data_IF_534813750408
#
_entry.id   IF_534813750408
#
_cell.length_a   1.000
_cell.length_b   1.000
_cell.length_c   1.000
_cell.angle_alpha   90.00
_cell.angle_beta   90.00
_cell.angle_gamma   90.00
#
_symmetry.space_group_name_H-M   'P 1'
#
loop_
_entity.id
_entity.type
_entity.pdbx_description
1 polymer ?
#
# COMPACT_ATOMS: atom_id res chain seq x y z
N UNK A 1 -7.40 6.03 13.54
CA UNK A 1 -7.04 7.29 12.09
C UNK A 1 -7.42 8.56 11.82
N UNK A 2 -8.45 8.75 12.76
CA UNK A 2 -8.85 10.25 12.79
C UNK A 2 -7.74 11.39 12.54
N UNK A 3 -6.79 11.41 13.50
CA UNK A 3 -6.05 12.60 13.06
C UNK A 3 -5.06 12.31 11.71
N UNK A 4 -4.81 10.97 10.96
CA UNK A 4 -4.16 11.13 9.97
C UNK A 4 -5.53 11.34 8.96
N UNK A 5 -6.70 11.16 8.79
CA UNK A 5 -7.48 11.48 7.92
C UNK A 5 -7.92 12.93 7.96
N UNK A 6 -7.64 13.32 9.48
CA UNK A 6 -8.07 15.01 9.67
C UNK A 6 -7.21 15.86 8.42
N UNK A 7 -5.50 15.06 8.66
CA UNK A 7 -4.62 15.91 7.90
C UNK A 7 -4.44 16.04 7.06
N UNK A 8 -4.92 14.58 6.02
CA UNK A 8 -5.24 14.64 5.01
C UNK A 8 -6.43 15.45 4.15
N UNK A 9 -7.09 15.27 5.06
CA UNK A 9 -8.61 16.20 4.37
C UNK A 9 -8.10 17.66 4.28
N UNK A 10 -7.30 18.32 5.48
CA UNK A 10 -7.03 19.55 5.57
C UNK A 10 -6.08 19.76 4.48
N UNK A 11 -5.11 19.10 3.98
CA UNK A 11 -3.73 18.99 3.31
C UNK A 11 -4.24 19.43 1.65
N UNK A 12 -5.36 18.54 1.21
CA UNK A 12 -6.31 18.63 0.19
C UNK A 12 -7.37 20.08 0.10
N UNK A 13 -8.15 20.19 1.25
CA UNK A 13 -8.42 21.28 0.84
C UNK A 13 -8.01 22.80 0.77
N UNK A 14 -6.62 22.81 1.18
CA UNK A 14 -5.58 23.71 1.43
C UNK A 14 -4.91 23.74 0.09
N UNK A 15 -4.71 22.79 -0.41
CA UNK A 15 -4.66 22.87 -1.94
C UNK A 15 -5.28 23.21 -3.18
N UNK A 16 -6.40 23.21 -2.54
CA UNK A 16 -7.68 23.56 -3.62
C UNK A 16 -7.79 25.29 -3.21
N UNK A 17 -7.49 25.66 -2.17
CA UNK A 17 -8.16 27.05 -2.31
C UNK A 17 -7.74 28.13 -2.37
N UNK A 18 -6.46 27.93 -3.40
CA UNK A 18 -6.00 28.94 -5.02
C UNK A 18 -7.12 29.60 -5.75
N UNK A 19 -8.21 29.15 -5.42
CA UNK A 19 -9.35 29.99 -6.19
C UNK A 19 -10.40 30.63 -5.84
N UNK A 20 -11.44 31.35 -6.34
CA UNK A 20 -13.07 31.13 -5.27
C UNK A 20 -13.48 30.30 -4.78
N UNK A 21 -13.64 30.50 -3.38
CA UNK A 21 -13.87 29.72 -2.75
C UNK A 21 -15.53 28.80 -2.78
N UNK A 22 -15.81 29.23 -3.53
CA UNK A 22 -17.43 28.31 -4.08
C UNK A 22 -16.59 26.86 -4.82
N UNK A 23 -15.60 27.71 -5.84
CA UNK A 23 -15.37 26.05 -6.11
C UNK A 23 -14.10 25.59 -5.91
N UNK A 24 -13.26 26.13 -4.85
CA UNK A 24 -12.61 25.23 -4.41
C UNK A 24 -13.64 24.16 -3.49
N UNK A 25 -14.63 24.84 -2.65
CA UNK A 25 -15.11 23.83 -1.23
C UNK A 25 -15.99 23.00 -2.68
N UNK A 26 -16.80 23.24 -3.81
CA UNK A 26 -16.80 22.07 -4.60
C UNK A 26 -15.92 21.07 -5.17
N UNK A 27 -14.85 21.22 -5.41
CA UNK A 27 -13.68 20.19 -6.07
C UNK A 27 -13.01 19.55 -4.81
N UNK A 28 -13.18 19.88 -3.55
CA UNK A 28 -12.70 19.46 -2.56
C UNK A 28 -13.66 18.04 -1.86
N UNK A 29 -14.78 18.79 -2.26
CA UNK A 29 -16.19 17.46 -2.40
C UNK A 29 -16.15 16.56 -2.93
N UNK A 30 -15.96 16.53 -4.43
CA UNK A 30 -15.97 15.86 -5.57
C UNK A 30 -15.12 14.96 -5.45
N UNK A 31 -13.33 15.69 -5.19
CA UNK A 31 -12.22 14.89 -4.88
C UNK A 31 -12.56 13.74 -3.60
N UNK A 32 -13.38 14.05 -2.48
CA UNK A 32 -13.12 12.95 -1.40
C UNK A 32 -14.48 11.91 -1.39
N UNK A 33 -15.67 12.78 -2.25
CA UNK A 33 -16.58 11.38 -2.55
C UNK A 33 -16.13 10.45 -3.53
N UNK A 34 -15.11 10.86 -4.74
CA UNK A 34 -14.54 9.78 -5.45
C UNK A 34 -13.21 8.62 -4.62
N UNK A 35 -12.93 9.63 -3.62
CA UNK A 35 -11.69 8.92 -3.20
C UNK A 35 -12.50 7.81 -1.82
N UNK A 36 -13.89 8.14 -1.91
CA UNK A 36 -14.54 7.25 -0.88
C UNK A 36 -15.50 5.97 -1.61
N UNK A 37 -15.58 6.42 -2.77
CA UNK A 37 -16.21 5.66 -3.52
C UNK A 37 -15.57 4.56 -4.42
N UNK A 38 -14.56 5.13 -4.94
CA UNK A 38 -13.46 4.49 -6.21
C UNK A 38 -12.05 3.75 -5.26
N UNK A 39 -11.79 4.15 -3.63
CA UNK A 39 -10.82 3.44 -3.17
C UNK A 39 -11.08 1.96 -2.98
N UNK A 40 -12.56 1.81 -2.74
CA UNK A 40 -12.50 0.22 -2.12
C UNK A 40 -12.80 -0.59 -3.33
N UNK A 41 -13.30 0.28 -4.79
CA UNK A 41 -13.11 -1.01 -5.61
C UNK A 41 -11.92 -1.21 -6.22
N UNK A 42 -10.76 -0.36 -6.35
CA UNK A 42 -9.36 -0.71 -6.43
C UNK A 42 -8.55 -1.41 -5.14
N UNK A 43 -9.34 -1.86 -4.09
CA UNK A 43 -8.80 -2.07 -2.92
C UNK A 43 -9.13 -4.30 -3.87
N UNK A 44 -10.46 -4.16 -4.17
CA UNK A 44 -10.82 -5.45 -4.77
C UNK A 44 -9.94 -5.86 -5.73
N UNK A 45 -9.70 -4.76 -6.74
CA UNK A 45 -9.18 -5.18 -8.10
C UNK A 45 -7.64 -5.56 -7.50
N UNK A 46 -6.95 -5.00 -6.66
CA UNK A 46 -5.49 -5.18 -6.02
C UNK A 46 -5.48 -7.05 -5.41
N UNK A 47 -6.93 -7.51 -4.21
CA UNK A 47 -6.78 -8.63 -4.26
C UNK A 47 -7.02 -9.75 -5.33
N UNK A 48 -7.92 -9.09 -6.19
CA UNK A 48 -8.52 -10.35 -7.60
C UNK A 48 -6.83 -10.00 -8.54
N UNK A 49 -6.16 -9.54 -8.62
CA UNK A 49 -4.76 -9.69 -9.73
C UNK A 49 -3.94 -10.48 -8.90
N UNK A 50 -3.59 -10.48 -7.18
CA UNK A 50 -3.01 -11.11 -6.45
C UNK A 50 -3.10 -12.40 -6.66
N UNK A 51 -5.06 -13.12 -6.39
CA UNK A 51 -5.34 -14.24 -6.65
C UNK A 51 -5.47 -15.22 -7.80
N UNK A 52 -5.00 -14.15 -8.84
CA UNK A 52 -4.80 -14.70 -10.43
C UNK A 52 -3.54 -14.87 -10.68
N UNK A 53 -2.95 -14.41 -9.49
CA UNK A 53 -1.42 -14.51 -9.65
C UNK A 53 -0.77 -13.46 -10.66
N UNK A 54 -1.50 -12.44 -11.07
CA UNK A 54 -1.04 -11.61 -11.58
C UNK A 54 -0.17 -10.43 -11.20
N UNK A 55 0.98 -10.82 -10.34
CA UNK A 55 1.88 -9.67 -9.79
C UNK A 55 2.05 -8.55 -10.25
N UNK A 56 2.17 -8.37 -11.41
CA UNK A 56 2.93 -6.77 -12.48
C UNK A 56 1.47 -5.98 -12.34
N UNK A 57 -0.12 -6.61 -12.72
CA UNK A 57 -1.09 -6.03 -12.40
C UNK A 57 -0.99 -5.26 -11.16
N UNK A 58 -0.69 -6.23 -10.16
CA UNK A 58 -0.91 -5.92 -8.72
C UNK A 58 -0.18 -4.84 -8.37
N UNK A 59 1.63 -4.65 -8.84
CA UNK A 59 2.44 -3.64 -8.32
C UNK A 59 2.19 -2.82 -9.27
N UNK A 60 1.54 -2.24 -10.35
CA UNK A 60 1.24 -1.53 -10.77
C UNK A 60 -0.14 -0.30 -10.60
N UNK A 61 -1.09 -1.45 -9.80
CA UNK A 61 -2.21 -0.63 -9.30
C UNK A 61 -1.80 0.07 -7.84
N UNK A 62 -1.06 -1.31 -7.49
CA UNK A 62 -0.58 -0.41 -5.67
C UNK A 62 0.15 0.81 -5.87
N UNK A 63 0.58 1.86 -6.68
CA UNK A 63 1.01 2.86 -7.18
C UNK A 63 -0.10 3.92 -6.82
N UNK A 64 -1.40 3.55 -7.17
CA UNK A 64 -2.35 4.58 -7.02
C UNK A 64 -2.31 4.75 -5.29
N UNK A 65 -1.45 4.04 -4.48
CA UNK A 65 -2.33 4.56 -2.66
C UNK A 65 -0.85 5.10 -2.84
N UNK A 66 -0.16 5.59 -3.51
CA UNK A 66 1.33 5.75 -2.91
C UNK A 66 1.35 7.13 -2.25
N UNK A 67 0.50 8.20 -2.37
CA UNK A 67 0.00 9.42 -1.95
C UNK A 67 -0.33 9.35 -0.25
N UNK A 68 -0.93 7.92 -0.09
CA UNK A 68 -1.28 7.63 1.38
C UNK A 68 -0.66 7.22 2.07
N UNK A 69 1.02 7.41 1.64
CA UNK A 69 2.15 6.67 3.17
C UNK A 69 2.68 8.12 3.30
N UNK A 70 1.86 9.78 3.24
CA UNK A 70 2.52 10.56 3.66
C UNK A 70 2.01 10.89 4.64
N UNK A 71 0.57 10.17 5.29
CA UNK A 71 -0.26 10.57 6.22
C UNK A 71 -0.21 9.69 7.15
N UNK A 72 0.04 8.14 6.95
CA UNK A 72 0.04 7.26 8.15
C UNK A 72 1.28 6.53 8.03
N UNK A 73 2.25 6.40 8.98
CA UNK A 73 3.29 5.44 9.69
C UNK A 73 2.55 3.96 8.92
N UNK A 74 1.49 3.69 9.35
CA UNK A 74 0.83 2.44 8.69
C UNK A 74 1.03 2.10 7.61
N UNK A 75 0.15 3.10 6.83
CA UNK A 75 0.09 2.96 5.74
C UNK A 75 1.60 2.95 4.84
N UNK A 76 2.30 3.56 5.02
CA UNK A 76 3.49 3.86 4.71
C UNK A 76 4.17 2.22 4.85
N UNK A 77 4.57 2.09 6.14
CA UNK A 77 4.73 0.45 6.24
C UNK A 77 4.24 -0.59 5.39
N UNK A 78 3.37 -0.58 4.97
CA UNK A 78 2.86 -1.61 4.30
C UNK A 78 2.96 -1.54 3.16
N UNK A 79 2.63 -0.66 2.59
CA UNK A 79 2.43 -0.09 1.22
C UNK A 79 3.68 -0.55 0.93
N UNK A 80 4.87 0.17 1.29
CA UNK A 80 6.67 -0.56 1.00
C UNK A 80 6.57 -2.13 1.42
N UNK A 81 6.14 -2.19 1.90
CA UNK A 81 6.46 -4.14 2.11
C UNK A 81 5.63 -4.64 0.68
N UNK A 82 4.52 -4.30 0.74
CA UNK A 82 3.83 -4.60 -0.70
C UNK A 82 4.67 -4.79 -1.58
N UNK A 83 5.47 -3.07 -2.17
CA UNK A 83 5.93 -2.80 -3.27
C UNK A 83 7.13 -3.69 -3.74
N UNK A 84 7.80 -3.92 -2.26
CA UNK A 84 9.16 -3.85 -2.32
C UNK A 84 9.06 -5.76 -3.11
N UNK A 85 7.43 -6.41 -2.07
CA UNK A 85 7.54 -7.92 -2.39
C UNK A 85 6.97 -8.21 -3.34
N UNK A 86 5.91 -7.25 -4.31
CA UNK A 86 5.33 -7.66 -5.25
C UNK A 86 6.46 -7.38 -6.52
N UNK A 87 7.59 -6.36 -6.91
CA UNK A 87 8.54 -6.04 -7.31
C UNK A 87 9.42 -6.94 -7.73
N UNK A 88 10.01 -8.01 -6.42
CA UNK A 88 10.96 -9.14 -5.97
C UNK A 88 10.08 -10.09 -7.22
N UNK A 89 8.62 -10.58 -6.54
CA UNK A 89 7.91 -11.57 -6.77
C UNK A 89 7.74 -11.72 -8.84
N UNK A 90 7.25 -10.56 -9.31
CA UNK A 90 6.98 -10.23 -10.19
C UNK A 90 8.43 -10.39 -11.30
N UNK A 91 9.53 -10.24 -10.95
CA UNK A 91 10.91 -10.92 -11.50
C UNK A 91 11.34 -12.15 -11.31
N UNK A 92 11.31 -13.04 -9.97
CA UNK A 92 10.91 -14.22 -9.68
C UNK A 92 10.05 -14.86 -10.46
N UNK A 93 8.59 -14.90 -10.71
CA UNK A 93 7.61 -15.24 -11.76
C UNK A 93 8.27 -14.89 -13.16
N UNK A 94 8.40 -14.34 -13.75
CA UNK A 94 9.03 -13.98 -15.05
C UNK A 94 9.98 -14.36 -15.16
N UNK A 95 10.97 -14.70 -14.29
CA UNK A 95 12.49 -15.73 -14.98
C UNK A 95 12.23 -16.56 -13.74
N UNK A 96 11.55 -17.49 -13.67
CA UNK A 96 11.44 -18.63 -13.04
C UNK A 96 12.51 -19.53 -13.13
N UNK A 97 13.82 -19.21 -12.68
CA UNK A 97 14.97 -20.10 -12.34
C UNK A 97 15.68 -20.02 -11.35
N UNK A 98 16.29 -20.45 -10.44
CA UNK A 98 17.26 -20.69 -9.61
C UNK A 98 18.28 -19.49 -10.13
N UNK A 99 18.92 -19.77 -11.17
CA UNK A 99 20.16 -18.88 -11.47
C UNK A 99 19.76 -17.67 -11.88
N UNK A 100 18.37 -16.79 -12.01
CA UNK A 100 17.87 -15.81 -11.63
C UNK A 100 17.43 -15.37 -10.63
N UNK A 101 17.23 -16.21 -9.95
CA UNK A 101 16.64 -15.80 -8.03
C UNK A 101 18.48 -15.87 -7.68
N UNK A 102 19.32 -15.97 -8.08
CA UNK A 102 20.85 -15.68 -7.64
C UNK A 102 21.01 -14.53 -8.02
N UNK A 103 20.65 -13.99 -9.45
CA UNK A 103 21.15 -13.21 -9.77
C UNK A 103 20.22 -11.71 -9.08
N UNK A 104 18.98 -11.89 -8.54
CA UNK A 104 18.13 -11.11 -8.19
C UNK A 104 18.76 -10.78 -6.20
N UNK A 105 18.91 -11.59 -5.75
CA UNK A 105 19.76 -11.74 -4.75
C UNK A 105 20.94 -10.94 -4.64
N UNK A 106 22.16 -11.09 -5.40
CA UNK A 106 23.26 -10.26 -6.09
C UNK A 106 22.49 -9.22 -6.16
N UNK A 107 21.43 -8.80 -7.22
CA UNK A 107 21.56 -7.12 -7.12
C UNK A 107 21.14 -6.62 -5.92
N UNK A 108 20.22 -7.13 -5.00
CA UNK A 108 20.06 -6.46 -3.74
C UNK A 108 20.73 -6.35 -3.05
N UNK A 109 21.94 -7.40 -3.18
CA UNK A 109 22.94 -6.98 -1.63
C UNK A 109 24.15 -6.06 -2.33
N UNK A 110 24.22 -6.06 -3.76
CA UNK A 110 25.08 -4.83 -3.97
C UNK A 110 24.34 -3.73 -3.52
N UNK A 111 23.09 -3.52 -3.30
CA UNK A 111 22.11 -2.12 -3.41
C UNK A 111 22.60 -2.14 -1.70
N UNK A 112 22.15 -2.86 -0.99
CA UNK A 112 22.07 -3.00 0.79
C UNK A 112 23.27 -3.14 1.14
N UNK A 113 24.20 -4.02 0.85
CA UNK A 113 25.43 -4.52 1.61
C UNK A 113 24.80 -5.43 2.27
N UNK A 114 25.90 -5.81 2.77
CA UNK A 114 25.62 -6.60 4.24
C UNK A 114 24.95 -6.32 5.29
N UNK A 115 24.31 -7.72 5.81
CA UNK A 115 23.44 -7.38 7.03
C UNK A 115 24.52 -7.16 7.98
N UNK A 116 23.81 -6.13 8.40
CA UNK A 116 24.42 -5.10 9.41
C UNK A 116 23.57 -5.51 11.01
N UNK A 117 23.94 -6.75 12.11
CA UNK A 117 23.12 -6.64 13.01
C UNK A 117 23.00 -5.90 14.03
N UNK A 118 21.73 -5.25 13.76
CA UNK A 118 21.47 -3.82 14.89
C UNK A 118 20.74 -4.68 15.89
N UNK A 119 20.77 -4.06 17.34
CA UNK A 119 19.63 -4.87 18.11
C UNK A 119 18.28 -4.17 18.45
N UNK A 120 18.23 -3.24 17.42
CA UNK A 120 16.22 -3.14 17.28
C UNK A 120 16.95 -2.96 15.38
N UNK A 121 16.84 -3.79 14.83
CA UNK A 121 16.18 -4.10 13.25
C UNK A 121 14.55 -3.09 13.11
N UNK A 122 14.98 -2.26 12.51
CA UNK A 122 13.54 -1.94 11.78
C UNK A 122 12.44 -2.95 10.98
N UNK A 123 11.41 -2.73 11.32
CA UNK A 123 10.32 -4.27 10.98
C UNK A 123 10.28 -4.05 9.53
N UNK A 124 10.47 -3.34 8.73
CA UNK A 124 10.66 -3.33 6.96
C UNK A 124 12.33 -3.79 6.80
N UNK A 125 13.21 -3.37 7.47
CA UNK A 125 14.63 -3.65 7.01
C UNK A 125 14.81 -6.09 7.79
N UNK A 126 14.22 -6.00 8.96
CA UNK A 126 13.90 -7.49 9.20
C UNK A 126 12.94 -8.18 8.68
N UNK A 127 12.02 -7.53 7.90
CA UNK A 127 11.32 -8.61 6.71
C UNK A 127 12.22 -8.53 5.64
N UNK A 128 12.75 -7.25 4.73
CA UNK A 128 13.55 -7.28 3.89
C UNK A 128 14.84 -8.29 3.99
N UNK A 129 15.20 -8.51 5.23
CA UNK A 129 16.58 -9.48 4.97
C UNK A 129 15.62 -10.89 5.54
N UNK A 130 14.84 -11.60 5.89
CA UNK A 130 13.95 -12.33 6.19
C UNK A 130 14.19 -13.18 4.19
N UNK A 131 13.85 -12.41 3.33
CA UNK A 131 13.12 -12.51 2.25
C UNK A 131 14.33 -12.87 1.62
N UNK A 132 15.77 -12.20 1.67
CA UNK A 132 16.86 -12.40 1.03
C UNK A 132 18.09 -13.41 1.68
N UNK A 133 18.11 -13.40 3.07
CA UNK A 133 18.00 -14.52 3.80
C UNK A 133 17.66 -16.17 3.07
N UNK A 134 16.82 -16.04 2.69
CA UNK A 134 15.84 -17.07 2.52
C UNK A 134 16.17 -17.58 1.07
N UNK A 135 15.56 -16.60 0.36
CA UNK A 135 15.94 -16.51 -1.26
C UNK A 135 17.34 -17.25 -1.20
N UNK A 136 18.35 -16.83 -0.78
CA UNK A 136 19.97 -17.16 -0.75
C UNK A 136 20.00 -18.50 -0.81
N UNK A 137 19.43 -19.18 -0.22
CA UNK A 137 19.57 -20.56 0.18
C UNK A 137 19.50 -21.37 -0.77
N UNK A 138 18.22 -20.98 -1.93
CA UNK A 138 17.48 -22.39 -2.56
C UNK A 138 18.82 -22.38 -3.87
N UNK A 139 18.42 -23.48 -3.81
CA UNK A 139 19.28 -23.89 -5.23
C UNK A 139 18.72 -25.21 -6.21
N UNK A 140 17.57 -25.58 -6.05
CA UNK A 140 16.37 -26.12 -6.47
C UNK A 140 15.13 -25.42 -6.95
N UNK A 141 14.78 -25.69 -8.46
CA UNK A 141 13.55 -25.07 -8.53
C UNK A 141 12.32 -25.36 -7.74
N UNK A 142 12.15 -26.75 -7.11
CA UNK A 142 11.20 -26.79 -6.63
C UNK A 142 10.78 -25.97 -4.94
N UNK A 143 12.48 -25.60 -4.90
CA UNK A 143 12.54 -24.46 -3.51
C UNK A 143 12.50 -23.73 -3.45
N UNK A 144 12.80 -22.85 -4.99
CA UNK A 144 12.29 -21.42 -5.73
C UNK A 144 10.46 -21.21 -5.99
N UNK A 145 9.96 -22.78 -6.38
CA UNK A 145 8.13 -22.02 -6.27
C UNK A 145 7.28 -22.36 -4.78
N UNK A 146 8.31 -23.36 -4.11
CA UNK A 146 7.56 -23.16 -2.76
C UNK A 146 8.37 -21.93 -2.32
N UNK A 147 9.02 -20.93 -2.59
CA UNK A 147 9.47 -19.98 -2.04
C UNK A 147 8.49 -18.72 -2.42
N UNK A 148 8.24 -18.55 -3.79
CA UNK A 148 7.33 -18.01 -4.60
C UNK A 148 6.06 -18.14 -3.82
N UNK A 149 5.39 -19.39 -3.96
CA UNK A 149 4.50 -19.73 -3.19
C UNK A 149 4.09 -19.04 -1.54
N UNK A 150 5.19 -19.30 -0.75
CA UNK A 150 5.03 -18.33 0.81
C UNK A 150 5.06 -17.20 0.37
N UNK A 151 5.98 -16.41 -0.15
CA UNK A 151 6.09 -15.26 -0.23
C UNK A 151 4.57 -14.73 -0.77
N UNK A 152 3.91 -15.32 -1.96
CA UNK A 152 2.51 -14.78 -2.20
C UNK A 152 1.57 -14.49 -1.12
N UNK A 153 1.69 -15.83 -0.15
CA UNK A 153 0.35 -15.71 1.14
C UNK A 153 1.13 -14.71 2.32
N UNK A 154 2.31 -14.23 1.96
CA UNK A 154 2.88 -13.27 3.15
C UNK A 154 2.45 -12.11 2.37
N UNK A 155 2.22 -12.02 1.22
CA UNK A 155 2.14 -10.56 0.39
C UNK A 155 0.58 -10.52 0.61
N UNK A 156 -0.50 -11.52 0.21
CA UNK A 156 -1.53 -11.45 0.57
C UNK A 156 -1.93 -11.19 1.91
N UNK A 157 -1.29 -11.70 3.02
CA UNK A 157 -2.01 -11.59 4.74
C UNK A 157 -0.99 -10.25 4.96
N UNK A 158 -0.38 -9.10 4.44
CA UNK A 158 0.20 -7.97 4.43
C UNK A 158 -0.95 -7.11 3.65
N UNK A 159 -1.31 -7.95 2.80
CA UNK A 159 -2.91 -6.82 1.99
C UNK A 159 -3.85 -7.22 2.94
N UNK A 160 -4.48 -7.98 3.57
CA UNK A 160 -5.03 -8.07 4.08
C UNK A 160 -5.38 -6.65 5.17
N UNK A 161 -4.29 -6.89 6.12
CA UNK A 161 -3.82 -5.56 7.02
C UNK A 161 -4.11 -4.20 6.52
N UNK A 162 -2.90 -3.80 5.21
CA UNK A 162 -3.32 -2.88 4.53
C UNK A 162 -4.52 -2.45 4.12
N UNK A 163 -5.54 -2.97 3.66
CA UNK A 163 -6.72 -2.99 3.21
C UNK A 163 -7.74 -2.34 4.48
N UNK A 164 -7.45 -3.17 5.89
CA UNK A 164 -8.13 -2.61 6.66
C UNK A 164 -7.96 -0.82 7.19
N UNK A 165 -6.47 -0.99 6.82
CA UNK A 165 -6.22 0.67 7.63
C UNK A 165 -6.68 1.42 6.36
N UNK A 166 -6.65 1.27 5.64
CA UNK A 166 -7.74 1.94 4.14
C UNK A 166 -8.80 2.28 4.51
N UNK A 167 -9.62 1.16 4.78
CA UNK A 167 -11.26 1.31 5.30
C UNK A 167 -11.21 1.77 6.40
N UNK A 168 -10.56 1.95 7.13
CA UNK A 168 -10.51 2.57 8.62
C UNK A 168 -10.82 3.94 8.22
N UNK A 169 -9.31 4.34 7.08
CA UNK A 169 -9.89 6.00 7.00
C UNK A 169 -10.53 6.39 5.91
N UNK A 170 -11.10 5.56 4.99
CA UNK A 170 -12.35 6.02 4.47
C UNK A 170 -13.48 6.13 5.43
N UNK A 171 -13.80 5.22 6.50
CA UNK A 171 -14.79 5.29 7.25
C UNK A 171 -14.63 6.70 8.00
N UNK A 172 -13.47 6.97 8.50
CA UNK A 172 -13.36 8.55 9.08
C UNK A 172 -13.72 9.56 8.39
N UNK A 173 -13.00 9.35 7.07
CA UNK A 173 -13.21 10.58 5.60
C UNK A 173 -14.75 10.87 6.00
N UNK A 174 -15.85 9.40 5.48
CA UNK A 174 -17.03 9.86 5.55
C UNK A 174 -17.40 10.51 6.73
N UNK A 175 -16.93 10.41 8.14
CA UNK A 175 -17.57 10.78 9.06
C UNK A 175 -17.19 12.26 8.80
N UNK A 176 -16.63 12.70 8.79
CA UNK A 176 -15.63 14.16 8.82
C UNK A 176 -16.31 14.64 7.39
N UNK A 177 -17.01 14.06 6.19
CA UNK A 177 -18.29 14.88 5.49
C UNK A 177 -19.47 15.06 5.79
N UNK A 178 -19.95 13.95 6.69
CA UNK A 178 -21.39 13.49 6.93
C UNK A 178 -21.53 14.95 7.95
N UNK A 179 -20.61 15.14 8.88
CA UNK A 179 -20.35 16.61 10.21
C UNK A 179 -20.69 18.19 9.33
N UNK A 180 -20.14 18.25 8.16
CA UNK A 180 -20.57 19.61 7.11
C UNK A 180 -21.82 19.62 6.87
N UNK A 181 -22.95 18.84 6.80
CA UNK A 181 -23.76 18.91 6.68
C UNK A 181 -24.89 20.00 7.71
N UNK A 182 -24.66 21.08 7.12
CA UNK A 182 -25.77 22.42 7.64
C UNK A 182 -26.79 21.22 8.60
N UNK A 183 -26.79 21.46 10.39
CA UNK A 183 -28.05 21.25 10.58
C UNK A 183 -29.58 22.40 10.44
N UNK A 184 -29.98 21.96 9.28
CA UNK A 184 -31.75 22.54 8.98
C UNK A 184 -31.93 23.24 10.31
N UNK A 185 -31.90 24.53 10.73
CA UNK A 185 -32.47 25.20 11.81
C UNK A 185 -33.91 24.63 11.40
N UNK A 186 -34.17 23.80 12.23
CA UNK A 186 -35.84 23.60 12.88
C UNK A 186 -36.32 25.24 13.09
N UNK A 187 -36.46 26.04 12.60
CA UNK A 187 -37.37 26.98 12.84
C UNK A 187 -38.57 27.30 13.00
N UNK A 188 -39.11 26.83 14.04
CA UNK A 188 -40.05 26.72 14.74
C UNK A 188 -41.38 27.94 13.56
N UNK A 189 -42.89 26.59 13.45
CA UNK A 189 -43.52 27.72 12.80
C UNK A 189 -44.75 27.34 13.75
#
# INVERSE_FOLDING_TARGET
>A
MKKVTLSFKNYFEESFSKKDQSVSEKLAKEFFADVIYHTPIKLELLDSHLKAGRIDYFYQLLSDFKYLVEFSDSLNRYWYLLRAYSTALSKLIADHSVKDAKKLYSHYFEIYGDRRMLRKEHWFEKKRWEFLDELQLINREDELEGFISKYLQVLSENLKIYVSFIMDFINDLEKLQALQKPVKQLKSA
#
